data_IF_992951643056
#
_entry.id   IF_992951643056
#
_cell.length_a   1.000
_cell.length_b   1.000
_cell.length_c   1.000
_cell.angle_alpha   90.00
_cell.angle_beta   90.00
_cell.angle_gamma   90.00
#
_symmetry.space_group_name_H-M   'P 1'
#
loop_
_entity.id
_entity.type
_entity.pdbx_description
1 polymer ?
#
# COMPACT_ATOMS: atom_id res chain seq x y z
N UNK A 1 63.99 -57.57 11.45
CA UNK A 1 62.93 -56.91 12.32
C UNK A 1 63.06 -55.62 11.77
N UNK A 2 62.18 -55.29 10.79
CA UNK A 2 62.59 -53.35 10.50
C UNK A 2 61.05 -53.20 10.85
N UNK A 3 60.33 -52.18 11.71
CA UNK A 3 59.49 -51.63 11.79
C UNK A 3 59.65 -50.41 10.96
N UNK A 4 58.49 -50.06 9.67
CA UNK A 4 58.42 -48.93 9.21
C UNK A 4 57.54 -47.65 9.58
N UNK A 5 57.63 -46.88 9.70
CA UNK A 5 56.76 -45.72 10.58
C UNK A 5 56.37 -45.27 9.25
N UNK A 6 54.81 -44.87 8.82
CA UNK A 6 54.29 -44.50 7.77
C UNK A 6 53.51 -43.06 8.38
N UNK A 7 54.34 -42.05 8.45
CA UNK A 7 53.78 -40.53 8.40
C UNK A 7 52.49 -39.96 7.46
N UNK A 8 51.22 -39.91 7.84
CA UNK A 8 50.44 -39.41 7.23
C UNK A 8 50.30 -38.37 7.36
N UNK A 9 50.53 -37.38 6.71
CA UNK A 9 50.40 -36.10 5.96
C UNK A 9 48.75 -35.67 5.51
N UNK A 10 48.19 -35.11 6.66
CA UNK A 10 46.69 -34.58 6.60
C UNK A 10 47.17 -32.96 5.80
N UNK A 11 46.75 -33.38 4.70
CA UNK A 11 46.41 -31.95 3.81
C UNK A 11 44.72 -31.55 4.36
N UNK A 12 45.04 -29.87 4.63
CA UNK A 12 43.47 -29.15 4.81
C UNK A 12 43.65 -28.94 3.42
N UNK A 13 42.47 -29.17 2.75
CA UNK A 13 41.76 -28.77 1.47
C UNK A 13 41.18 -27.29 2.10
N UNK A 14 41.82 -26.11 1.88
CA UNK A 14 40.86 -24.69 2.03
C UNK A 14 39.96 -24.67 0.65
N UNK A 15 38.88 -25.32 0.80
CA UNK A 15 37.57 -24.51 0.34
C UNK A 15 37.22 -23.26 0.03
N UNK A 16 37.76 -22.74 -0.79
CA UNK A 16 37.65 -21.65 -1.17
C UNK A 16 36.42 -21.19 -1.63
N UNK A 17 34.93 -21.20 -0.84
CA UNK A 17 33.84 -20.91 -1.66
C UNK A 17 34.34 -19.62 -2.93
N UNK A 18 33.69 -20.01 -3.68
CA UNK A 18 33.49 -19.40 -5.16
C UNK A 18 32.53 -18.36 -5.03
N UNK A 19 32.60 -16.97 -4.44
CA UNK A 19 31.05 -16.06 -4.52
C UNK A 19 30.49 -16.47 -5.66
N UNK A 20 29.17 -16.79 -6.23
CA UNK A 20 28.69 -16.64 -7.70
C UNK A 20 29.09 -15.64 -8.49
N UNK A 21 30.02 -15.48 -9.92
CA UNK A 21 30.45 -14.20 -10.83
C UNK A 21 29.04 -13.59 -11.10
N UNK A 22 28.01 -12.96 -10.53
CA UNK A 22 27.11 -12.42 -11.48
C UNK A 22 26.25 -11.12 -10.81
N UNK A 23 27.22 -10.45 -10.26
CA UNK A 23 27.06 -8.84 -9.54
C UNK A 23 27.91 -8.25 -10.75
N UNK A 24 27.42 -7.05 -11.41
CA UNK A 24 28.02 -6.41 -12.17
C UNK A 24 28.80 -5.60 -11.03
N UNK A 25 30.07 -4.39 -11.70
CA UNK A 25 30.35 -4.19 -10.76
C UNK A 25 29.65 -2.57 -10.63
N UNK A 26 29.48 -1.81 -9.11
CA UNK A 26 28.68 -0.73 -8.60
C UNK A 26 29.69 -0.22 -9.31
N UNK A 27 29.18 1.05 -9.85
CA UNK A 27 30.06 2.65 -10.48
C UNK A 27 30.95 2.97 -8.92
N UNK A 28 31.73 3.98 -8.76
CA UNK A 28 32.09 4.52 -7.81
C UNK A 28 31.41 5.48 -6.95
N UNK A 29 30.15 6.13 -7.71
CA UNK A 29 29.45 7.26 -6.74
C UNK A 29 28.13 5.65 -6.18
N UNK A 30 27.71 4.80 -6.65
CA UNK A 30 27.25 3.94 -6.68
C UNK A 30 27.86 2.96 -5.00
N UNK A 31 29.27 2.59 -5.32
CA UNK A 31 30.08 2.71 -3.94
C UNK A 31 30.39 2.87 -2.70
N UNK A 32 30.43 4.52 -3.05
CA UNK A 32 30.56 5.46 -1.85
C UNK A 32 28.66 5.62 -1.63
N UNK A 33 27.78 5.50 -1.53
CA UNK A 33 26.30 5.58 -1.20
C UNK A 33 26.30 3.84 -0.58
N UNK A 34 26.92 3.08 -0.97
CA UNK A 34 26.83 1.79 -0.08
C UNK A 34 27.75 1.86 1.19
N UNK A 35 28.94 2.46 0.68
CA UNK A 35 29.60 2.37 2.23
C UNK A 35 29.15 3.43 3.16
N UNK A 36 28.77 4.66 2.71
CA UNK A 36 28.16 5.62 3.64
C UNK A 36 26.89 5.28 4.42
N UNK A 37 25.82 4.36 3.83
CA UNK A 37 24.28 3.92 4.04
C UNK A 37 24.87 3.02 5.28
N UNK A 38 25.96 1.98 4.77
CA UNK A 38 26.30 0.83 5.71
C UNK A 38 27.13 1.58 7.29
N UNK A 39 27.66 3.02 7.37
CA UNK A 39 28.14 3.67 7.98
C UNK A 39 26.90 4.30 9.03
N UNK A 40 25.89 4.46 8.74
CA UNK A 40 24.72 5.20 9.17
C UNK A 40 23.55 4.90 9.06
N UNK A 41 23.59 3.20 9.29
CA UNK A 41 22.39 1.97 9.55
C UNK A 41 21.87 2.27 10.90
N UNK A 42 22.45 2.43 11.87
CA UNK A 42 22.02 2.81 13.19
C UNK A 42 21.08 4.47 13.36
N UNK A 43 21.60 5.49 12.53
CA UNK A 43 21.03 6.60 12.57
C UNK A 43 19.85 6.14 11.76
N UNK A 44 19.72 5.69 10.91
CA UNK A 44 18.49 4.99 10.21
C UNK A 44 17.74 4.84 11.27
N UNK A 45 17.84 3.37 12.20
CA UNK A 45 17.07 2.81 12.83
C UNK A 45 16.97 3.76 14.12
N UNK A 46 17.40 4.23 14.49
CA UNK A 46 16.93 5.20 15.50
C UNK A 46 16.26 6.41 15.12
N UNK A 47 16.14 7.13 13.69
CA UNK A 47 14.65 7.84 13.41
C UNK A 47 13.04 6.84 13.18
N UNK A 48 13.69 5.31 12.98
CA UNK A 48 12.33 4.99 12.86
C UNK A 48 12.32 4.83 14.68
N UNK A 49 13.04 4.30 15.41
CA UNK A 49 12.46 4.40 17.17
C UNK A 49 11.84 6.00 17.53
N UNK A 50 12.13 6.92 17.49
CA UNK A 50 11.90 8.57 17.29
C UNK A 50 10.22 8.04 16.69
N UNK A 51 10.41 7.89 15.38
CA UNK A 51 9.16 8.12 15.15
C UNK A 51 7.96 7.05 15.80
N UNK A 52 8.51 5.62 16.25
CA UNK A 52 7.38 4.95 16.47
C UNK A 52 7.26 5.05 17.99
N UNK A 53 7.64 5.50 18.44
CA UNK A 53 7.69 6.37 20.06
C UNK A 53 6.86 6.96 20.05
N UNK A 54 6.02 8.16 18.69
CA UNK A 54 4.79 8.75 18.73
C UNK A 54 3.64 8.04 18.91
N UNK A 55 2.66 8.15 19.48
CA UNK A 55 1.62 7.49 18.76
C UNK A 55 0.94 8.42 17.69
N UNK A 56 0.78 7.44 16.38
CA UNK A 56 0.34 7.89 15.39
C UNK A 56 -0.72 7.87 15.09
N UNK A 57 -1.75 7.20 15.10
CA UNK A 57 -3.35 6.73 15.05
C UNK A 57 -3.77 7.16 14.10
N UNK A 58 -4.26 7.32 13.12
CA UNK A 58 -5.36 8.39 12.18
C UNK A 58 -5.76 9.19 12.72
N UNK A 59 -6.74 8.78 14.11
CA UNK A 59 -7.65 10.27 14.35
C UNK A 59 -6.55 10.54 16.05
N UNK A 60 -5.66 10.29 16.08
CA UNK A 60 -4.72 10.99 16.67
C UNK A 60 -4.09 12.45 15.90
N UNK A 61 -4.82 13.31 15.49
CA UNK A 61 -3.98 14.40 15.19
C UNK A 61 -2.82 15.29 15.54
N UNK A 62 -2.96 14.95 16.91
CA UNK A 62 -1.71 15.57 17.13
C UNK A 62 -0.50 14.70 17.22
N UNK A 63 -0.53 13.44 17.44
CA UNK A 63 0.46 12.40 17.22
C UNK A 63 0.85 12.63 15.76
N UNK A 64 -0.15 12.70 14.92
CA UNK A 64 0.73 12.81 13.45
C UNK A 64 0.81 13.46 13.00
N UNK A 65 0.70 15.21 13.80
CA UNK A 65 1.62 16.04 13.80
C UNK A 65 2.70 16.28 14.43
N UNK A 66 3.13 15.29 15.36
CA UNK A 66 4.20 15.20 15.90
C UNK A 66 5.09 14.45 15.38
N UNK A 67 4.59 13.23 14.68
CA UNK A 67 5.41 12.60 13.37
C UNK A 67 6.13 13.26 12.46
N UNK A 68 4.80 14.17 11.89
CA UNK A 68 5.23 15.25 10.99
C UNK A 68 6.10 16.33 11.06
N UNK A 69 6.56 16.61 12.32
CA UNK A 69 7.64 17.76 13.04
C UNK A 69 9.23 16.56 12.84
N UNK A 70 9.13 15.45 13.23
CA UNK A 70 10.04 14.88 13.05
C UNK A 70 10.84 15.00 11.47
N UNK A 71 9.83 14.50 10.65
CA UNK A 71 10.22 13.87 9.36
C UNK A 71 10.17 15.38 8.40
N UNK A 72 9.58 16.28 9.01
CA UNK A 72 10.06 17.80 8.28
C UNK A 72 11.35 17.95 8.79
N UNK A 73 11.60 18.14 10.10
CA UNK A 73 13.24 18.58 10.27
C UNK A 73 14.48 17.63 9.35
N UNK A 74 13.70 16.66 9.30
CA UNK A 74 14.98 15.75 8.37
C UNK A 74 14.96 15.82 7.05
N UNK A 75 13.81 16.40 6.34
CA UNK A 75 13.38 17.01 5.02
C UNK A 75 14.31 18.34 4.85
N UNK A 76 14.19 19.50 5.92
CA UNK A 76 14.49 20.67 6.41
C UNK A 76 16.35 20.57 5.70
N UNK A 77 16.86 19.22 6.49
CA UNK A 77 18.31 18.72 7.03
C UNK A 77 18.59 18.89 5.30
N UNK A 78 17.80 18.19 4.52
CA UNK A 78 18.35 17.72 3.27
C UNK A 78 18.20 18.74 2.20
N UNK A 79 17.59 20.37 2.40
CA UNK A 79 17.16 21.22 1.72
C UNK A 79 15.99 21.32 0.91
N UNK A 80 14.84 20.25 1.36
CA UNK A 80 13.65 20.38 0.46
C UNK A 80 12.39 21.75 1.32
N UNK A 81 12.13 22.04 0.34
CA UNK A 81 11.03 23.23 0.88
C UNK A 81 9.83 22.45 1.72
N UNK A 82 9.70 22.32 2.56
CA UNK A 82 8.31 21.69 2.90
C UNK A 82 7.17 22.19 3.49
N UNK A 83 6.36 21.95 3.24
CA UNK A 83 4.90 22.59 3.39
C UNK A 83 3.77 21.25 4.29
N UNK A 84 3.59 22.03 5.32
CA UNK A 84 1.97 21.24 5.53
C UNK A 84 0.64 21.92 5.59
N UNK A 85 0.37 20.72 4.49
CA UNK A 85 -1.30 20.85 4.14
C UNK A 85 -2.57 20.33 5.00
N UNK A 86 -3.09 21.52 5.29
CA UNK A 86 -3.77 21.28 6.21
C UNK A 86 -5.41 20.61 5.49
N UNK A 87 -5.97 19.82 6.12
CA UNK A 87 -7.15 19.05 5.64
C UNK A 87 -8.49 19.88 5.75
N UNK A 88 -9.54 20.37 5.13
CA UNK A 88 -10.81 20.96 5.46
C UNK A 88 -11.11 20.13 7.03
N UNK A 89 -11.70 20.99 8.07
CA UNK A 89 -11.97 20.64 9.31
C UNK A 89 -13.15 19.36 9.23
N UNK A 90 -14.46 19.26 8.45
CA UNK A 90 -15.03 18.49 8.31
C UNK A 90 -14.36 16.75 8.09
N UNK A 91 -13.27 16.76 7.35
CA UNK A 91 -12.74 15.69 7.21
C UNK A 91 -12.21 14.98 8.44
N UNK A 92 -12.52 16.03 9.67
CA UNK A 92 -11.57 15.25 10.74
C UNK A 92 -10.21 14.01 10.56
N UNK A 93 -9.49 15.17 9.83
CA UNK A 93 -7.88 14.46 9.49
C UNK A 93 -6.89 15.55 9.93
N UNK A 94 -5.75 14.92 10.41
CA UNK A 94 -4.76 15.84 9.90
C UNK A 94 -3.85 16.06 9.34
N UNK A 95 -4.29 16.00 8.02
CA UNK A 95 -3.26 16.93 6.97
C UNK A 95 -2.14 16.08 6.11
N UNK A 96 -1.50 16.62 5.70
CA UNK A 96 -0.46 15.68 4.68
C UNK A 96 1.04 16.81 4.99
N UNK A 97 1.93 16.26 5.15
CA UNK A 97 3.78 17.31 4.66
C UNK A 97 4.15 16.78 3.40
N UNK A 98 4.35 17.73 2.43
CA UNK A 98 4.94 17.87 1.13
C UNK A 98 6.65 18.34 1.44
N UNK A 99 7.89 17.97 1.34
CA UNK A 99 8.71 18.44 0.76
C UNK A 99 9.24 18.75 -0.30
N UNK A 100 9.97 20.06 -1.09
CA UNK A 100 9.85 19.82 -2.51
C UNK A 100 10.99 20.36 -2.81
N UNK A 101 11.91 19.82 -3.81
CA UNK A 101 12.95 20.43 -4.14
C UNK A 101 13.06 20.07 -5.95
N UNK A 102 12.41 20.92 -6.68
CA UNK A 102 11.81 20.47 -8.07
C UNK A 102 12.93 21.47 -8.99
N UNK A 103 14.49 22.06 -8.34
CA UNK A 103 15.43 22.36 -9.38
C UNK A 103 16.15 21.23 -9.41
N UNK A 104 16.89 21.44 -11.03
CA UNK A 104 17.41 19.61 -11.43
C UNK A 104 16.81 19.64 -12.99
N UNK A 105 18.11 19.05 -13.69
CA UNK A 105 18.11 18.76 -14.99
C UNK A 105 17.65 17.25 -15.56
N UNK A 106 17.85 16.31 -13.90
CA UNK A 106 17.33 14.93 -13.92
C UNK A 106 16.09 14.76 -13.96
N UNK A 107 15.27 13.39 -13.80
CA UNK A 107 14.32 13.20 -14.14
C UNK A 107 13.59 13.37 -12.49
N UNK A 108 12.13 13.31 -12.70
CA UNK A 108 11.23 13.71 -11.79
C UNK A 108 10.69 13.08 -11.00
N UNK A 109 10.98 12.82 -9.37
CA UNK A 109 10.22 11.77 -8.91
C UNK A 109 9.26 12.31 -7.57
N UNK A 110 8.03 11.40 -7.68
CA UNK A 110 7.16 11.32 -6.21
C UNK A 110 7.63 10.58 -5.46
N UNK A 111 8.22 10.28 -4.03
CA UNK A 111 8.38 9.46 -3.10
C UNK A 111 7.52 9.51 -2.04
N UNK A 112 6.70 8.36 -1.96
CA UNK A 112 5.57 8.41 -0.79
C UNK A 112 5.87 7.32 -0.10
N UNK A 113 5.31 8.15 1.26
CA UNK A 113 5.05 7.65 2.17
C UNK A 113 3.56 8.25 3.09
N UNK A 114 3.30 7.42 4.27
CA UNK A 114 2.30 8.26 5.38
C UNK A 114 2.93 8.37 6.96
N UNK A 115 2.14 9.06 7.55
CA UNK A 115 2.75 9.37 8.82
C UNK A 115 1.76 8.60 9.60
N UNK A 116 1.01 8.32 10.07
CA UNK A 116 -0.30 7.97 10.65
C UNK A 116 0.12 6.41 10.63
N UNK A 117 -0.83 5.21 11.36
CA UNK A 117 -0.98 3.99 11.73
C UNK A 117 -2.50 3.56 12.18
N UNK A 118 -2.83 2.60 11.86
CA UNK A 118 -3.65 1.62 12.35
C UNK A 118 -3.90 1.68 13.90
N UNK A 119 -2.71 2.02 14.44
CA UNK A 119 -2.78 2.35 15.79
C UNK A 119 -3.45 3.27 16.90
N UNK A 120 -4.82 3.36 17.27
CA UNK A 120 -5.23 4.64 18.09
C UNK A 120 -4.59 4.83 19.51
N UNK A 121 -4.63 6.25 19.87
CA UNK A 121 -4.20 6.99 21.06
C UNK A 121 -4.02 5.88 22.56
N UNK A 122 -5.22 5.01 22.05
CA UNK A 122 -5.92 4.06 23.20
C UNK A 122 -5.57 2.73 23.01
N UNK A 123 -4.93 2.11 22.00
CA UNK A 123 -4.13 0.73 21.78
C UNK A 123 -3.13 1.04 22.94
N UNK A 124 -3.03 -0.63 23.26
CA UNK A 124 -1.99 -1.14 24.12
C UNK A 124 -0.73 -1.40 23.38
N UNK A 125 -0.52 -1.21 22.44
CA UNK A 125 0.75 -1.38 21.25
C UNK A 125 1.23 0.19 20.73
N UNK A 126 1.88 0.84 21.67
CA UNK A 126 2.31 2.34 21.96
C UNK A 126 3.76 2.37 21.77
N UNK A 127 4.80 1.72 21.74
CA UNK A 127 6.17 1.57 22.25
C UNK A 127 7.19 0.67 21.35
N UNK A 128 8.44 1.29 21.22
CA UNK A 128 9.28 0.65 19.90
C UNK A 128 9.98 -0.27 20.89
N UNK A 129 10.14 -1.35 20.38
CA UNK A 129 11.37 -2.12 21.02
C UNK A 129 12.11 -3.38 20.00
N UNK A 130 13.29 -3.14 20.84
CA UNK A 130 14.46 -4.10 19.85
C UNK A 130 14.58 -5.23 20.46
N UNK A 131 14.68 -6.15 19.88
CA UNK A 131 15.73 -7.69 20.33
C UNK A 131 16.14 -8.39 19.69
N UNK A 132 17.81 -8.24 19.47
CA UNK A 132 18.87 -8.06 18.69
C UNK A 132 18.12 -7.58 16.99
N UNK A 133 17.86 -8.10 15.93
CA UNK A 133 18.25 -7.88 14.62
C UNK A 133 16.35 -7.53 14.63
N UNK A 134 15.60 -7.85 15.51
CA UNK A 134 14.21 -7.39 14.69
C UNK A 134 13.42 -6.25 15.89
N UNK A 135 13.15 -5.22 15.38
CA UNK A 135 12.36 -4.33 16.04
C UNK A 135 10.90 -4.27 16.13
N UNK A 136 10.01 -4.09 16.78
CA UNK A 136 8.78 -4.04 16.85
C UNK A 136 8.31 -2.63 17.40
N UNK A 137 7.06 -2.20 17.11
CA UNK A 137 6.52 -1.38 17.29
C UNK A 137 5.17 -0.14 16.49
N UNK A 138 4.38 -0.01 17.30
CA UNK A 138 3.26 0.48 16.05
C UNK A 138 3.50 1.40 14.73
N UNK A 139 3.14 0.90 13.62
CA UNK A 139 3.72 1.23 12.14
C UNK A 139 5.42 1.20 11.95
N UNK A 140 5.92 0.15 12.80
CA UNK A 140 7.59 0.42 12.21
C UNK A 140 7.38 -0.54 11.07
N UNK A 141 6.35 -1.48 10.62
CA UNK A 141 6.70 -1.99 9.45
C UNK A 141 5.97 -0.84 8.24
N UNK A 142 4.68 -0.86 8.53
CA UNK A 142 3.72 -0.20 8.04
C UNK A 142 3.39 1.49 8.52
N UNK A 143 4.22 2.67 7.92
CA UNK A 143 5.55 2.46 7.12
C UNK A 143 6.17 3.62 7.69
N UNK A 144 6.79 3.34 9.02
CA UNK A 144 7.85 4.33 9.51
C UNK A 144 8.78 4.24 9.28
N UNK A 145 9.40 2.73 8.95
CA UNK A 145 10.59 2.66 8.63
C UNK A 145 10.99 2.75 7.06
N UNK A 146 9.57 2.76 6.12
CA UNK A 146 9.47 3.21 4.94
C UNK A 146 10.09 4.60 4.84
N UNK A 147 9.68 5.26 5.63
CA UNK A 147 9.83 6.88 5.67
C UNK A 147 11.44 6.76 5.82
N UNK A 148 11.84 6.02 7.10
CA UNK A 148 13.42 6.28 7.51
C UNK A 148 13.72 5.65 6.25
N UNK A 149 13.76 4.93 5.24
CA UNK A 149 14.48 4.63 4.19
C UNK A 149 14.11 5.77 3.02
N UNK A 150 12.98 6.57 2.99
CA UNK A 150 13.27 7.96 2.13
C UNK A 150 14.20 8.89 2.31
N UNK A 151 14.36 9.04 3.67
CA UNK A 151 15.19 10.23 4.19
C UNK A 151 16.81 9.55 4.21
N UNK A 152 16.87 8.31 4.38
CA UNK A 152 17.96 7.96 4.25
C UNK A 152 18.89 7.73 2.88
N UNK A 153 18.01 7.51 1.82
CA UNK A 153 18.35 7.20 0.45
C UNK A 153 18.81 8.53 -0.17
N UNK A 154 17.83 9.63 0.20
CA UNK A 154 18.13 11.13 -0.36
C UNK A 154 19.07 11.78 0.78
N UNK A 155 19.68 11.47 1.82
CA UNK A 155 20.77 11.56 2.55
C UNK A 155 22.07 10.85 1.90
N UNK A 156 22.33 9.73 1.66
CA UNK A 156 23.07 9.39 0.31
C UNK A 156 22.82 9.77 -0.74
N UNK A 157 22.41 10.07 -1.85
CA UNK A 157 22.20 10.94 -3.04
C UNK A 157 23.30 12.53 -2.72
N UNK A 158 22.85 12.74 -1.48
CA UNK A 158 23.15 14.55 -0.77
C UNK A 158 24.89 13.88 -0.64
N UNK A 159 25.16 13.14 -0.01
CA UNK A 159 26.55 12.71 0.17
C UNK A 159 27.57 12.51 -0.77
N UNK A 160 27.16 11.77 -1.65
CA UNK A 160 27.65 11.67 -3.49
C UNK A 160 27.87 13.14 -4.24
N UNK A 161 27.03 14.20 -3.84
CA UNK A 161 26.46 15.34 -4.51
C UNK A 161 25.18 15.20 -5.33
N UNK A 162 24.76 14.42 -5.97
CA UNK A 162 23.69 13.85 -7.13
C UNK A 162 22.64 14.78 -6.97
N UNK A 163 22.00 14.35 -5.68
CA UNK A 163 21.03 15.47 -5.10
C UNK A 163 20.47 16.45 -5.48
N UNK A 164 21.60 17.50 -5.96
CA UNK A 164 21.16 18.78 -6.60
C UNK A 164 20.80 18.57 -7.85
N UNK A 165 20.88 17.27 -8.54
CA UNK A 165 20.65 17.43 -9.61
C UNK A 165 19.35 16.75 -10.03
N UNK A 166 18.38 16.11 -8.66
CA UNK A 166 17.66 15.05 -8.89
C UNK A 166 16.44 16.50 -8.33
N UNK A 167 15.35 16.71 -9.49
CA UNK A 167 13.83 17.09 -8.79
C UNK A 167 13.25 16.34 -8.05
N UNK A 168 12.69 16.43 -7.12
CA UNK A 168 11.98 15.06 -6.06
C UNK A 168 10.39 15.93 -5.34
N UNK A 169 9.63 15.14 -4.94
CA UNK A 169 8.69 15.44 -3.98
C UNK A 169 8.51 14.33 -3.00
N UNK A 170 8.82 14.70 -1.72
CA UNK A 170 8.61 13.68 -0.90
C UNK A 170 6.81 14.29 -0.16
N UNK A 171 6.11 13.02 -0.25
CA UNK A 171 4.43 13.25 -0.42
C UNK A 171 4.97 11.98 0.96
N UNK A 172 4.16 12.66 2.27
CA UNK A 172 3.73 11.77 3.19
C UNK A 172 2.12 12.61 3.91
N UNK A 173 1.31 11.15 3.25
CA UNK A 173 -0.59 11.60 3.90
C UNK A 173 -0.22 11.42 5.52
N UNK A 174 -0.89 12.05 5.88
CA UNK A 174 -1.44 11.42 7.50
C UNK A 174 -2.76 11.01 7.65
N UNK A 175 -3.61 9.94 6.68
CA UNK A 175 -4.67 9.57 7.08
C UNK A 175 -4.79 8.17 5.70
N UNK A 176 -3.82 7.79 5.34
CA UNK A 176 -3.28 6.71 4.63
C UNK A 176 -4.25 5.43 5.06
N UNK A 177 -4.28 5.16 6.40
CA UNK A 177 -5.24 4.14 7.01
C UNK A 177 -6.61 4.22 7.20
N UNK A 178 -6.81 5.67 7.12
CA UNK A 178 -7.96 5.81 7.23
C UNK A 178 -8.98 7.10 6.07
N UNK A 179 -8.64 7.08 5.40
CA UNK A 179 -8.59 8.29 4.45
C UNK A 179 -9.82 9.24 4.58
N UNK A 180 -9.85 10.58 4.23
CA UNK A 180 -10.86 11.64 4.69
C UNK A 180 -11.44 11.36 3.22
N UNK A 181 -12.59 11.95 3.28
CA UNK A 181 -13.49 12.09 1.96
C UNK A 181 -14.28 13.41 1.97
N UNK A 182 -14.44 14.14 0.55
CA UNK A 182 -14.02 13.33 -0.86
C UNK A 182 -12.32 12.88 -1.39
N UNK A 183 -12.11 12.02 -1.81
CA UNK A 183 -10.66 11.63 -2.37
C UNK A 183 -10.05 13.17 -2.70
N UNK A 184 -11.13 13.34 -3.71
CA UNK A 184 -10.53 14.78 -4.55
C UNK A 184 -9.95 15.53 -4.28
N UNK A 185 -10.07 15.96 -2.79
CA UNK A 185 -9.40 16.87 -1.83
C UNK A 185 -8.57 16.07 -1.35
N UNK A 186 -8.68 15.04 -0.51
CA UNK A 186 -7.62 14.48 0.30
C UNK A 186 -6.62 13.78 -0.55
N UNK A 187 -6.55 13.56 -1.61
CA UNK A 187 -5.62 12.76 -2.62
C UNK A 187 -5.00 14.15 -3.82
N UNK A 188 -6.16 15.07 -3.63
CA UNK A 188 -5.21 16.16 -4.67
C UNK A 188 -4.30 16.23 -4.81
N UNK A 189 -3.49 16.90 -4.04
CA UNK A 189 -1.49 17.40 -3.92
C UNK A 189 -1.03 16.07 -4.24
N UNK A 190 -1.33 14.63 -3.68
CA UNK A 190 -0.59 13.84 -3.82
C UNK A 190 -0.66 13.14 -5.48
N UNK A 191 -1.88 13.73 -6.15
CA UNK A 191 -2.44 13.33 -7.90
C UNK A 191 -1.78 14.45 -8.41
N UNK A 192 -1.38 15.89 -7.84
CA UNK A 192 -0.72 17.13 -8.47
C UNK A 192 0.99 16.39 -8.84
N UNK A 193 1.18 15.59 -7.92
CA UNK A 193 2.77 15.27 -7.54
C UNK A 193 2.88 14.27 -8.40
N UNK A 194 1.86 13.46 -8.64
CA UNK A 194 2.17 12.34 -9.44
C UNK A 194 1.97 12.72 -11.09
N UNK A 195 1.23 13.46 -11.07
CA UNK A 195 0.87 14.29 -12.48
C UNK A 195 2.57 15.11 -12.98
N UNK A 196 3.21 15.70 -12.15
CA UNK A 196 4.86 16.08 -11.94
C UNK A 196 5.67 15.49 -12.39
N UNK A 197 5.44 13.90 -12.00
CA UNK A 197 6.59 13.13 -11.74
C UNK A 197 6.77 12.09 -12.68
N UNK A 198 8.13 12.12 -13.04
CA UNK A 198 8.09 11.21 -13.95
C UNK A 198 8.25 9.44 -13.49
N UNK A 199 8.62 9.28 -12.27
CA UNK A 199 8.60 7.84 -11.52
C UNK A 199 8.21 8.33 -10.06
N UNK A 200 7.20 7.49 -10.16
CA UNK A 200 6.63 7.25 -8.58
C UNK A 200 7.18 6.17 -7.55
N UNK A 201 7.45 6.21 -6.64
CA UNK A 201 8.23 5.24 -5.66
C UNK A 201 7.16 5.04 -4.15
N UNK A 202 6.71 4.09 -3.61
CA UNK A 202 6.31 3.79 -2.72
C UNK A 202 6.65 2.75 -1.61
N UNK A 203 6.95 3.06 -0.74
CA UNK A 203 8.04 3.05 0.77
C UNK A 203 7.44 2.09 1.54
N UNK A 204 6.58 1.52 1.64
CA UNK A 204 5.54 0.43 2.33
C UNK A 204 6.83 -0.73 2.02
N UNK A 205 6.67 -1.53 3.18
CA UNK A 205 7.18 -3.04 3.22
C UNK A 205 7.51 -3.41 1.86
N UNK A 206 8.60 -4.04 1.60
CA UNK A 206 9.56 -4.84 1.37
C UNK A 206 8.64 -6.56 1.22
N UNK A 207 8.83 -7.07 -0.10
CA UNK A 207 8.24 -8.49 -0.06
C UNK A 207 9.41 -9.56 -0.53
N UNK A 208 9.74 -10.48 0.68
CA UNK A 208 10.52 -11.72 0.52
C UNK A 208 10.05 -13.29 1.08
N UNK A 209 9.93 -13.86 0.06
CA UNK A 209 9.35 -15.07 0.16
C UNK A 209 9.65 -16.08 -1.06
N UNK A 210 10.01 -17.40 -0.82
CA UNK A 210 9.86 -18.65 -1.35
C UNK A 210 11.70 -18.39 -2.05
N UNK A 211 12.85 -18.05 -1.26
CA UNK A 211 13.78 -17.41 -1.41
C UNK A 211 14.34 -15.87 -2.55
N UNK A 212 13.24 -15.38 -2.57
CA UNK A 212 13.61 -14.38 -3.45
C UNK A 212 12.60 -13.00 -3.41
N UNK A 213 13.17 -11.81 -3.73
CA UNK A 213 12.33 -10.65 -3.48
C UNK A 213 11.75 -10.63 -4.76
N UNK A 214 10.90 -9.87 -4.29
CA UNK A 214 9.37 -9.24 -4.88
C UNK A 214 9.10 -7.68 -5.24
N UNK A 215 9.32 -7.65 -6.67
CA UNK A 215 8.77 -5.89 -6.59
C UNK A 215 7.65 -5.63 -7.12
N UNK A 216 6.71 -5.10 -6.74
CA UNK A 216 5.33 -4.43 -6.57
C UNK A 216 5.00 -3.42 -7.68
N UNK A 217 4.50 -3.95 -8.68
CA UNK A 217 4.37 -3.25 -9.66
C UNK A 217 2.52 -3.14 -10.26
N UNK A 218 2.36 -3.73 -9.32
CA UNK A 218 0.22 -3.89 -9.44
C UNK A 218 -0.16 -3.69 -8.23
N UNK A 219 -1.46 -2.83 -8.28
CA UNK A 219 -1.95 -3.17 -6.91
C UNK A 219 -3.92 -3.27 -7.24
N UNK A 220 -4.50 -4.03 -6.60
CA UNK A 220 -5.59 -4.21 -7.12
C UNK A 220 -6.52 -2.73 -6.13
N UNK A 221 -7.48 -2.06 -6.48
CA UNK A 221 -8.02 -0.93 -6.33
C UNK A 221 -9.28 -1.87 -5.40
N UNK A 222 -9.49 -0.58 -4.58
CA UNK A 222 -9.86 -1.21 -2.77
C UNK A 222 -11.29 0.06 -2.94
N UNK A 223 -12.93 -0.39 -3.28
CA UNK A 223 -13.61 0.72 -3.27
C UNK A 223 -15.06 -0.35 -2.62
N UNK A 224 -16.04 0.15 -2.32
CA UNK A 224 -17.12 -0.47 -1.38
C UNK A 224 -18.64 -0.21 -3.06
N UNK A 225 -19.27 -0.71 -2.37
CA UNK A 225 -20.59 -0.83 -2.66
C UNK A 225 -21.81 -1.33 -1.65
N UNK A 226 -22.93 -0.37 -1.45
CA UNK A 226 -24.11 -0.93 -0.88
C UNK A 226 -25.40 -1.04 -2.09
N UNK A 227 -26.24 -2.14 -1.48
CA UNK A 227 -27.41 -2.46 -2.30
C UNK A 227 -28.40 -2.17 -1.29
N UNK A 228 -29.42 -1.01 -1.43
CA UNK A 228 -30.82 -1.28 -1.31
C UNK A 228 -31.98 -2.21 -1.71
N UNK A 229 -32.58 -3.26 -1.01
CA UNK A 229 -33.98 -3.67 -2.19
C UNK A 229 -34.78 -3.45 -1.25
N UNK A 230 -36.04 -2.74 -1.93
CA UNK A 230 -37.37 -2.48 -1.48
C UNK A 230 -38.42 -3.71 -1.72
N UNK A 231 -39.14 -3.87 -1.01
CA UNK A 231 -40.53 -4.95 -1.53
C UNK A 231 -41.70 -4.67 -0.86
N UNK A 232 -43.20 -4.88 -1.21
CA UNK A 232 -43.82 -4.72 -0.79
C UNK A 232 -44.41 -5.45 0.41
N UNK A 233 -44.55 -4.90 1.37
CA UNK A 233 -45.08 -5.63 2.99
C UNK A 233 -46.16 -5.90 2.53
N UNK A 234 -46.18 -7.15 3.12
CA UNK A 234 -47.68 -8.38 3.37
C UNK A 234 -47.90 -9.26 4.10
N UNK A 235 -48.96 -9.86 4.46
CA UNK A 235 -49.27 -11.09 5.16
C UNK A 235 -48.79 -12.47 3.96
N UNK A 236 -47.38 -13.09 5.01
CA UNK A 236 -46.73 -14.15 4.20
C UNK A 236 -47.99 -15.35 3.17
N UNK A 237 -49.06 -15.07 3.99
CA UNK A 237 -49.79 -16.15 2.61
C UNK A 237 -49.97 -15.14 1.57
N UNK A 238 -49.69 -14.09 1.43
CA UNK A 238 -50.06 -13.36 -0.06
C UNK A 238 -49.06 -13.64 -0.68
N UNK A 239 -47.85 -13.98 -0.12
CA UNK A 239 -46.28 -14.10 -0.86
C UNK A 239 -46.33 -14.53 -2.59
N UNK A 240 -45.70 -14.25 -3.46
CA UNK A 240 -45.96 -14.81 -4.93
C UNK A 240 -46.93 -14.48 -5.81
N UNK A 241 -47.84 -13.87 -4.95
CA UNK A 241 -49.33 -13.15 -5.47
C UNK A 241 -49.15 -12.38 -6.44
N UNK A 242 -50.22 -12.05 -7.21
CA UNK A 242 -49.40 -10.73 -8.03
C UNK A 242 -49.88 -9.18 -7.52
N UNK A 243 -50.37 -9.19 -5.85
CA UNK A 243 -50.23 -8.15 -5.69
C UNK A 243 -49.29 -7.64 -4.50
N UNK A 244 -48.51 -8.69 -4.25
CA UNK A 244 -47.29 -8.64 -3.21
C UNK A 244 -46.10 -8.66 -3.47
N UNK A 245 -45.64 -9.99 -4.82
CA UNK A 245 -44.80 -10.41 -5.71
C UNK A 245 -43.93 -10.90 -4.34
N UNK A 246 -42.29 -10.92 -4.79
CA UNK A 246 -41.82 -11.93 -3.73
C UNK A 246 -40.96 -11.43 -2.47
N UNK A 247 -41.16 -9.69 -2.10
CA UNK A 247 -40.90 -9.24 -0.65
C UNK A 247 -38.93 -8.93 -1.35
N UNK A 248 -38.40 -8.28 0.16
CA UNK A 248 -37.12 -8.01 -0.36
C UNK A 248 -36.33 -8.87 -0.55
N UNK A 249 -35.96 -9.90 0.36
CA UNK A 249 -35.41 -10.79 0.37
C UNK A 249 -34.75 -11.87 -0.85
N UNK A 250 -36.30 -12.03 -1.70
CA UNK A 250 -35.91 -13.05 -2.37
C UNK A 250 -35.63 -12.06 -3.68
N UNK A 251 -35.46 -10.48 -3.83
CA UNK A 251 -35.33 -10.31 -5.00
C UNK A 251 -33.59 -9.83 -4.57
N UNK A 252 -33.11 -9.75 -3.48
CA UNK A 252 -31.26 -9.61 -2.99
C UNK A 252 -30.99 -10.71 -3.55
N UNK A 253 -31.69 -12.04 -3.09
CA UNK A 253 -31.27 -13.43 -3.53
C UNK A 253 -30.87 -13.76 -5.26
N UNK A 254 -31.71 -13.04 -5.57
CA UNK A 254 -31.99 -12.82 -7.38
C UNK A 254 -30.57 -12.45 -7.21
N UNK A 255 -30.67 -10.88 -6.89
CA UNK A 255 -29.47 -9.91 -7.18
C UNK A 255 -28.09 -10.34 -6.90
N UNK A 256 -28.26 -10.96 -5.89
CA UNK A 256 -26.24 -11.51 -5.57
C UNK A 256 -26.13 -13.22 -6.22
N UNK A 257 -27.37 -13.69 -6.71
CA UNK A 257 -26.99 -14.54 -7.33
C UNK A 257 -26.60 -13.94 -8.84
N UNK A 258 -27.21 -13.29 -9.33
CA UNK A 258 -26.55 -12.47 -10.60
C UNK A 258 -25.26 -12.35 -10.39
N UNK A 259 -25.03 -11.29 -9.56
CA UNK A 259 -23.36 -11.09 -9.60
C UNK A 259 -22.69 -12.16 -9.15
N UNK A 260 -22.68 -13.70 -8.58
CA UNK A 260 -21.67 -14.42 -8.94
C UNK A 260 -21.84 -15.34 -10.05
N UNK A 261 -22.69 -15.42 -10.78
CA UNK A 261 -23.12 -15.67 -12.11
C UNK A 261 -22.34 -14.85 -13.13
N UNK A 262 -22.57 -13.72 -13.32
CA UNK A 262 -22.47 -12.62 -14.09
C UNK A 262 -21.40 -12.18 -13.81
N UNK A 263 -21.05 -11.59 -12.93
CA UNK A 263 -19.69 -10.75 -12.69
C UNK A 263 -18.61 -10.96 -12.17
N UNK A 264 -18.32 -12.17 -11.54
CA UNK A 264 -17.09 -13.08 -11.73
C UNK A 264 -16.29 -13.98 -12.18
N UNK A 265 -15.12 -14.32 -12.49
CA UNK A 265 -14.57 -15.17 -13.33
C UNK A 265 -13.39 -13.72 -13.97
N UNK A 266 -13.34 -12.73 -14.19
CA UNK A 266 -11.64 -12.04 -14.84
C UNK A 266 -11.03 -12.45 -13.77
N UNK A 267 -9.97 -12.19 -14.33
CA UNK A 267 -8.53 -12.65 -13.48
C UNK A 267 -8.38 -11.23 -12.84
N UNK A 268 -8.18 -11.26 -11.47
CA UNK A 268 -8.10 -10.63 -10.17
C UNK A 268 -9.46 -9.01 -9.88
N UNK A 269 -9.95 -9.83 -10.51
CA UNK A 269 -11.22 -9.03 -10.24
C UNK A 269 -12.16 -10.00 -9.27
N UNK A 270 -12.08 -9.39 -8.21
CA UNK A 270 -12.95 -10.08 -6.98
C UNK A 270 -13.91 -8.90 -5.78
N UNK A 271 -14.99 -9.54 -5.62
CA UNK A 271 -15.83 -8.99 -5.03
C UNK A 271 -16.53 -9.52 -3.64
N UNK A 272 -16.63 -9.28 -2.30
CA UNK A 272 -17.31 -9.68 -1.95
C UNK A 272 -18.63 -9.27 -0.86
N UNK A 273 -19.81 -9.95 -0.31
CA UNK A 273 -20.50 -9.59 0.36
C UNK A 273 -20.06 -9.78 1.90
N UNK A 274 -20.08 -8.27 2.56
CA UNK A 274 -19.48 -8.20 3.83
C UNK A 274 -20.35 -8.46 4.53
N UNK A 275 -21.60 -7.61 4.71
CA UNK A 275 -22.71 -7.82 5.48
C UNK A 275 -24.10 -8.16 4.47
N UNK A 276 -25.34 -8.68 5.25
CA UNK A 276 -26.66 -8.75 4.85
C UNK A 276 -27.59 -8.79 5.59
N UNK A 277 -28.55 -7.90 5.67
CA UNK A 277 -29.89 -7.39 6.70
C UNK A 277 -30.93 -7.51 6.28
N UNK A 278 -31.83 -7.97 6.64
CA UNK A 278 -33.24 -7.98 6.06
C UNK A 278 -34.21 -8.16 6.81
N UNK A 279 -35.52 -7.42 6.57
CA UNK A 279 -37.30 -7.69 7.14
C UNK A 279 -37.49 -6.61 7.18
N UNK A 280 -38.57 -6.90 8.17
CA UNK A 280 -39.55 -5.63 7.95
C UNK A 280 -38.97 -4.38 8.03
N UNK A 281 -37.78 -4.07 9.10
CA UNK A 281 -37.51 -3.01 9.47
C UNK A 281 -35.38 -3.16 9.42
N UNK A 282 -35.21 -2.22 8.73
CA UNK A 282 -33.85 -2.43 8.98
C UNK A 282 -33.43 -1.05 9.33
N UNK A 283 -32.19 -0.47 10.19
CA UNK A 283 -31.48 0.27 10.51
C UNK A 283 -30.18 -0.11 10.47
N UNK A 284 -29.19 0.60 9.71
CA UNK A 284 -27.97 0.62 9.21
C UNK A 284 -26.73 1.66 9.64
N UNK A 285 -25.68 1.41 10.15
CA UNK A 285 -24.81 2.66 10.03
C UNK A 285 -23.82 2.03 9.29
N UNK A 286 -23.65 2.45 8.14
CA UNK A 286 -22.04 2.18 7.56
C UNK A 286 -20.56 3.19 8.13
N UNK A 287 -20.93 3.97 9.00
CA UNK A 287 -19.75 4.33 9.75
C UNK A 287 -19.19 3.05 10.60
N UNK A 288 -20.21 2.47 11.60
CA UNK A 288 -20.22 1.87 12.54
C UNK A 288 -20.09 0.15 11.87
N UNK A 289 -20.41 -0.62 10.65
CA UNK A 289 -20.19 -1.32 10.12
C UNK A 289 -21.58 -2.29 10.61
N UNK A 290 -22.55 -1.77 11.05
CA UNK A 290 -23.24 -2.46 12.00
C UNK A 290 -25.06 -1.98 11.81
N UNK A 291 -26.33 -2.79 12.16
CA UNK A 291 -27.06 -2.47 11.87
C UNK A 291 -28.10 -2.96 13.05
N UNK A 292 -29.26 -3.54 13.09
CA UNK A 292 -30.38 -3.61 13.46
C UNK A 292 -31.73 -4.30 12.29
N UNK A 293 -31.71 -5.39 12.76
CA UNK A 293 -33.07 -5.84 11.85
C UNK A 293 -34.31 -6.30 12.85
N UNK A 294 -35.58 -6.24 12.31
CA UNK A 294 -36.66 -6.40 12.75
C UNK A 294 -37.36 -6.98 11.77
N UNK A 295 -38.36 -8.21 12.03
CA UNK A 295 -39.12 -9.06 10.75
C UNK A 295 -39.93 -10.07 11.69
N UNK A 296 -41.11 -10.59 10.79
CA UNK A 296 -41.97 -11.83 11.37
C UNK A 296 -42.11 -13.06 10.64
N UNK A 297 -42.14 -14.06 11.03
CA UNK A 297 -42.32 -15.22 10.38
C UNK A 297 -43.64 -15.34 9.19
N UNK A 298 -44.75 -14.60 9.31
CA UNK A 298 -45.76 -14.42 9.16
C UNK A 298 -45.99 -13.02 8.00
N UNK A 299 -44.86 -12.22 8.05
CA UNK A 299 -44.61 -10.98 6.94
C UNK A 299 -43.74 -11.26 6.17
N UNK A 300 -43.98 -10.40 4.70
CA UNK A 300 -43.02 -10.61 3.81
C UNK A 300 -42.48 -9.18 3.90
N UNK A 301 -40.75 -9.53 3.94
CA UNK A 301 -39.72 -8.32 4.08
C UNK A 301 -40.02 -7.19 2.93
N UNK A 302 -39.95 -6.04 3.61
CA UNK A 302 -39.95 -5.13 2.61
C UNK A 302 -38.48 -4.45 2.40
N UNK A 303 -37.92 -4.50 3.26
CA UNK A 303 -36.15 -3.81 2.58
C UNK A 303 -35.18 -4.62 2.90
N UNK A 304 -33.69 -4.63 2.49
CA UNK A 304 -32.40 -5.38 2.81
C UNK A 304 -31.51 -4.10 2.63
N UNK A 305 -30.61 -4.57 3.19
CA UNK A 305 -29.25 -3.77 2.84
C UNK A 305 -28.40 -4.89 2.77
N UNK A 306 -27.59 -4.30 1.89
CA UNK A 306 -26.14 -5.44 1.44
C UNK A 306 -24.81 -4.48 1.54
N UNK A 307 -24.03 -4.55 2.33
CA UNK A 307 -22.95 -4.31 2.06
C UNK A 307 -22.17 -4.85 1.35
N UNK A 308 -20.60 -4.41 0.51
CA UNK A 308 -19.89 -5.42 -0.36
C UNK A 308 -18.45 -4.23 -0.28
N UNK A 309 -17.66 -4.97 -1.18
CA UNK A 309 -16.39 -4.60 -1.33
C UNK A 309 -16.06 -5.27 -3.06
N UNK A 310 -15.24 -4.33 -3.74
CA UNK A 310 -14.68 -4.61 -5.11
C UNK A 310 -13.49 -4.40 -5.43
N UNK A 311 -12.48 -5.18 -6.12
CA UNK A 311 -11.06 -5.16 -6.13
C UNK A 311 -11.17 -5.61 -7.45
N UNK A 312 -9.81 -4.25 -8.04
CA UNK A 312 -9.72 -4.63 -10.01
C UNK A 312 -8.39 -4.30 -9.72
N UNK A 313 -7.87 -4.59 -10.97
CA UNK A 313 -6.68 -4.23 -11.51
C UNK A 313 -6.56 -3.06 -12.35
N UNK A 314 -7.38 -2.43 -13.39
CA UNK A 314 -7.45 -1.50 -13.82
C UNK A 314 -8.83 -0.92 -13.55
N UNK A 315 -9.08 0.47 -13.78
CA UNK A 315 -9.95 1.56 -13.99
C UNK A 315 -11.43 0.85 -15.24
N UNK A 316 -10.92 0.31 -15.71
CA UNK A 316 -12.00 -0.55 -17.33
C UNK A 316 -12.79 -1.71 -16.38
N UNK A 317 -11.78 -2.48 -15.39
CA UNK A 317 -12.12 -3.51 -15.13
C UNK A 317 -13.28 -2.93 -14.02
N UNK A 318 -13.12 -2.12 -13.21
CA UNK A 318 -13.97 -1.93 -12.80
C UNK A 318 -15.07 -0.96 -13.07
N UNK A 319 -14.89 -0.51 -14.15
CA UNK A 319 -15.78 0.07 -14.77
C UNK A 319 -17.11 -0.87 -15.39
N UNK A 320 -16.60 -1.92 -16.18
CA UNK A 320 -17.02 -2.83 -16.87
C UNK A 320 -17.81 -4.01 -15.43
N UNK A 321 -17.08 -4.32 -14.13
CA UNK A 321 -17.85 -4.45 -13.21
C UNK A 321 -19.17 -4.05 -12.37
N UNK A 322 -18.66 -2.86 -12.45
CA UNK A 322 -19.76 -1.89 -12.04
C UNK A 322 -21.03 -1.72 -12.36
N UNK A 323 -20.43 -1.11 -14.02
CA UNK A 323 -21.91 -1.37 -14.81
C UNK A 323 -22.69 -2.57 -15.20
N UNK A 324 -22.19 -3.39 -15.04
CA UNK A 324 -22.40 -4.80 -15.24
C UNK A 324 -23.41 -5.27 -13.99
N UNK A 325 -23.09 -5.12 -12.48
CA UNK A 325 -23.89 -5.02 -11.23
C UNK A 325 -24.83 -4.60 -11.58
N UNK A 326 -24.73 -2.71 -12.00
CA UNK A 326 -26.08 -1.89 -11.79
C UNK A 326 -27.12 -2.05 -12.92
N UNK A 327 -26.80 -3.08 -14.05
CA UNK A 327 -27.76 -4.05 -14.97
C UNK A 327 -28.21 -4.95 -14.05
N UNK A 328 -27.99 -5.88 -13.57
CA UNK A 328 -28.48 -6.90 -12.87
C UNK A 328 -29.33 -6.42 -11.94
N UNK A 329 -29.04 -4.89 -11.05
CA UNK A 329 -30.27 -4.26 -10.23
C UNK A 329 -30.48 -4.11 -10.83
N UNK A 330 -30.93 -3.75 -11.66
CA UNK A 330 -32.10 -3.03 -12.65
C UNK A 330 -33.28 -3.69 -12.93
N UNK A 331 -33.18 -4.88 -13.13
CA UNK A 331 -33.62 -5.99 -13.90
C UNK A 331 -34.59 -6.60 -11.94
N UNK A 332 -35.93 -6.10 -12.02
CA UNK A 332 -36.67 -6.34 -10.65
C UNK A 332 -37.53 -7.39 -10.55
N UNK A 333 -37.64 -8.15 -9.59
CA UNK A 333 -39.13 -8.84 -9.36
C UNK A 333 -40.58 -8.07 -9.19
N UNK A 334 -41.55 -8.68 -9.77
CA UNK A 334 -42.76 -7.81 -9.47
C UNK A 334 -42.81 -7.47 -8.17
N UNK A 335 -43.18 -5.57 -7.81
CA UNK A 335 -43.66 -5.27 -6.33
C UNK A 335 -42.21 -5.43 -5.80
N UNK A 336 -40.98 -5.46 -6.67
CA UNK A 336 -39.93 -5.14 -5.83
C UNK A 336 -38.99 -3.63 -6.75
N UNK A 337 -38.09 -3.34 -5.80
CA UNK A 337 -37.30 -2.48 -6.71
C UNK A 337 -35.88 -2.81 -5.54
N UNK A 338 -34.65 -1.80 -6.40
CA UNK A 338 -33.66 -2.05 -5.86
C UNK A 338 -32.58 -0.88 -6.09
N UNK A 339 -31.50 -0.33 -5.38
CA UNK A 339 -30.71 0.28 -6.39
C UNK A 339 -29.40 -0.28 -5.68
N UNK A 340 -28.19 0.02 -6.21
CA UNK A 340 -26.79 0.19 -5.98
C UNK A 340 -26.28 1.54 -6.41
N UNK A 341 -25.13 1.75 -4.79
CA UNK A 341 -24.56 2.80 -4.55
C UNK A 341 -23.02 2.49 -4.57
N UNK A 342 -22.06 3.06 -5.13
CA UNK A 342 -20.79 3.00 -5.34
C UNK A 342 -19.77 3.98 -4.67
N UNK A 343 -18.68 3.75 -3.54
CA UNK A 343 -17.99 4.50 -2.82
C UNK A 343 -16.75 4.71 -3.85
N UNK A 344 -16.22 6.02 -3.53
CA UNK A 344 -15.31 6.00 -3.82
C UNK A 344 -13.96 5.15 -3.13
N UNK A 345 -12.68 4.77 -3.23
CA UNK A 345 -11.59 3.70 -3.11
C UNK A 345 -10.38 4.51 -3.91
N UNK A 346 -9.03 3.08 -3.20
CA UNK A 346 -8.28 3.71 -3.93
C UNK A 346 -8.33 2.68 -5.35
N UNK A 347 -7.78 3.54 -6.26
CA UNK A 347 -7.92 3.01 -7.80
C UNK A 347 -6.74 2.24 -7.46
N UNK A 348 -6.90 1.42 -9.28
CA UNK A 348 -5.82 0.57 -9.23
C UNK A 348 -4.95 0.85 -9.28
N UNK A 349 -3.62 0.35 -8.89
CA UNK A 349 -2.29 0.19 -10.02
C UNK A 349 -2.17 -0.48 -10.91
N UNK A 350 -2.23 -0.07 -12.44
CA UNK A 350 -2.17 -1.12 -13.12
C UNK A 350 -0.56 -1.99 -13.71
N UNK A 351 -0.26 -2.80 -14.22
CA UNK A 351 1.06 -3.15 -14.03
C UNK A 351 1.59 -2.68 -15.62
N UNK A 352 1.80 -1.59 -15.63
CA UNK A 352 2.41 -0.82 -17.45
C UNK A 352 3.57 -1.95 -17.41
N UNK A 353 4.21 -1.35 -18.56
CA UNK A 353 5.33 -1.36 -19.21
C UNK A 353 6.66 -1.00 -18.93
N UNK A 354 6.03 0.62 -18.21
CA UNK A 354 6.96 1.48 -17.60
C UNK A 354 7.74 1.00 -16.07
N UNK A 355 6.39 0.39 -15.24
CA UNK A 355 6.44 0.00 -14.43
C UNK A 355 7.42 -1.46 -14.36
N UNK A 356 7.22 -2.30 -15.53
CA UNK A 356 8.46 -3.51 -14.75
C UNK A 356 9.32 -2.36 -15.91
N UNK A 357 9.90 -1.89 -16.66
CA UNK A 357 11.38 -1.29 -16.86
C UNK A 357 11.62 -0.85 -15.36
N UNK A 358 11.44 -0.15 -14.37
CA UNK A 358 11.58 0.59 -13.10
C UNK A 358 11.96 -1.03 -12.53
N UNK A 359 11.50 -1.87 -12.46
CA UNK A 359 11.36 -3.11 -12.23
C UNK A 359 12.31 -3.88 -12.46
N UNK A 360 12.71 -3.83 -14.05
CA UNK A 360 14.14 -4.49 -14.12
C UNK A 360 15.35 -3.76 -13.62
N UNK A 361 15.08 -2.35 -13.79
CA UNK A 361 16.67 -1.61 -13.11
C UNK A 361 16.56 -1.84 -11.64
N UNK A 362 15.52 -1.87 -11.02
CA UNK A 362 15.74 -2.44 -9.69
C UNK A 362 16.27 -3.53 -9.06
N UNK A 363 15.92 -4.76 -10.06
CA UNK A 363 16.47 -6.28 -9.95
C UNK A 363 18.02 -6.30 -10.45
N UNK A 364 18.03 -5.59 -11.71
CA UNK A 364 19.88 -5.35 -11.51
C UNK A 364 20.67 -4.50 -10.15
N UNK A 365 19.88 -4.12 -9.68
CA UNK A 365 20.63 -3.31 -8.80
C UNK A 365 21.01 -4.44 -7.44
N UNK A 366 18.90 -5.14 -7.24
CA UNK A 366 19.30 -6.30 -6.30
C UNK A 366 20.52 -7.48 -6.82
N UNK A 367 20.66 -7.90 -8.00
CA UNK A 367 22.01 -8.47 -8.33
C UNK A 367 23.49 -7.91 -8.19
N UNK A 368 23.76 -6.43 -8.38
CA UNK A 368 24.54 -5.95 -8.03
C UNK A 368 25.07 -5.62 -6.74
N UNK A 369 24.41 -5.79 -5.68
CA UNK A 369 23.89 -5.79 -4.67
C UNK A 369 24.09 -7.59 -3.60
N UNK A 370 24.57 -8.27 -4.73
CA UNK A 370 24.87 -9.87 -4.42
C UNK A 370 23.72 -10.57 -3.84
N UNK A 371 22.74 -10.14 -4.42
CA UNK A 371 21.44 -10.84 -4.19
C UNK A 371 20.74 -11.39 -5.78
N UNK A 372 20.05 -11.90 -5.76
CA UNK A 372 19.17 -12.59 -6.81
C UNK A 372 18.19 -11.51 -7.99
N UNK A 373 18.00 -12.55 -8.82
CA UNK A 373 16.60 -11.69 -9.90
C UNK A 373 15.63 -10.98 -8.92
N UNK A 374 14.74 -10.01 -9.38
CA UNK A 374 13.39 -9.71 -8.54
C UNK A 374 12.32 -10.09 -9.54
N UNK A 375 11.40 -10.80 -9.08
CA UNK A 375 10.28 -11.17 -9.34
C UNK A 375 8.88 -10.10 -9.75
N UNK A 376 8.04 -10.19 -10.38
CA UNK A 376 7.07 -9.49 -9.99
C UNK A 376 6.11 -9.92 -9.16
N UNK A 377 5.61 -9.37 -8.26
CA UNK A 377 4.71 -10.20 -7.23
C UNK A 377 3.00 -10.08 -7.58
N UNK A 378 2.75 -11.19 -7.28
CA UNK A 378 1.51 -11.10 -7.85
C UNK A 378 0.03 -10.00 -7.12
N UNK A 379 -0.42 -9.24 -7.78
CA UNK A 379 -0.99 -8.24 -7.35
C UNK A 379 -2.22 -8.75 -6.16
N UNK A 380 -2.38 -9.71 -5.80
CA UNK A 380 -3.42 -10.13 -5.32
C UNK A 380 -2.40 -10.90 -3.69
N UNK A 381 -1.34 -10.47 -3.65
CA UNK A 381 -0.43 -10.43 -2.62
C UNK A 381 -0.26 -9.51 -2.04
N UNK A 382 -1.24 -8.15 -2.17
CA UNK A 382 -0.87 -6.81 -1.43
C UNK A 382 -2.34 -6.02 -1.25
N UNK A 383 -2.62 -5.24 -0.32
CA UNK A 383 -3.74 -4.14 -0.40
C UNK A 383 -3.07 -3.34 -1.27
N UNK A 384 -4.23 -2.21 -1.69
CA UNK A 384 -4.56 -0.84 -2.09
C UNK A 384 -3.58 0.02 -1.48
N UNK A 385 -2.70 0.80 -1.83
CA UNK A 385 -2.06 1.87 -1.09
C UNK A 385 -1.97 3.14 -1.66
N UNK A 386 -0.99 4.40 -1.39
CA UNK A 386 -1.42 5.96 -1.78
C UNK A 386 -0.76 5.99 -3.51
N UNK A 387 0.51 5.30 -3.73
CA UNK A 387 1.25 5.03 -4.50
C UNK A 387 -0.08 4.62 -5.97
N UNK A 388 -1.40 3.90 -5.72
CA UNK A 388 -2.47 3.96 -6.56
C UNK A 388 -3.12 5.11 -7.28
N UNK A 389 -2.63 6.33 -6.47
CA UNK A 389 -3.08 7.79 -7.30
C UNK A 389 -2.51 8.11 -8.09
N UNK A 390 -1.02 8.23 -7.88
CA UNK A 390 -0.03 8.74 -8.98
C UNK A 390 0.12 7.26 -9.97
N UNK A 391 0.26 6.44 -9.60
CA UNK A 391 0.39 5.22 -10.77
C UNK A 391 -0.50 5.47 -12.31
N UNK A 392 -1.28 6.32 -12.36
CA UNK A 392 -1.61 6.73 -13.74
C UNK A 392 -0.90 7.77 -14.46
N UNK A 393 -0.25 7.67 -13.82
CA UNK A 393 0.77 9.70 -14.56
C UNK A 393 2.15 9.06 -14.37
N UNK A 394 2.39 8.09 -13.84
CA UNK A 394 4.27 7.81 -13.68
C UNK A 394 4.23 6.41 -14.28
N UNK A 395 5.51 6.08 -13.82
CA UNK A 395 6.57 4.57 -14.05
C UNK A 395 6.27 4.70 -13.03
N UNK A 396 5.69 3.28 -12.60
CA UNK A 396 5.62 3.24 -10.81
C UNK A 396 6.14 2.01 -9.99
N UNK A 397 6.82 1.99 -9.12
CA UNK A 397 7.33 0.35 -8.18
C UNK A 397 6.47 1.31 -7.00
N UNK A 398 6.59 -0.05 -6.29
CA UNK A 398 5.68 0.27 -4.78
C UNK A 398 7.03 -1.10 -3.92
N UNK A 399 6.77 -1.00 -2.32
CA UNK A 399 7.50 -2.20 -1.85
C UNK A 399 8.93 -1.97 -1.64
N UNK A 400 9.45 -0.58 -1.43
CA UNK A 400 10.42 -0.04 -1.39
C UNK A 400 11.45 0.01 -0.06
N UNK A 401 10.42 -0.08 0.69
CA UNK A 401 10.78 0.02 2.49
C UNK A 401 11.49 -1.39 3.20
N UNK A 402 11.67 -1.72 4.46
CA UNK A 402 12.13 -2.77 5.32
C UNK A 402 11.52 -3.77 4.76
N UNK A 403 11.90 -4.99 5.12
CA UNK A 403 11.30 -6.70 5.13
C UNK A 403 10.65 -6.05 6.39
N UNK A 404 9.59 -6.60 6.61
CA UNK A 404 8.59 -6.98 7.89
C UNK A 404 7.68 -7.87 7.67
N UNK A 405 7.13 -8.00 9.22
CA UNK A 405 5.20 -8.98 8.63
C UNK A 405 4.89 -8.08 10.33
N UNK A 406 3.57 -8.76 10.21
CA UNK A 406 2.77 -8.34 11.12
C UNK A 406 1.83 -6.91 11.01
N UNK A 407 2.24 -6.40 10.24
CA UNK A 407 1.24 -4.86 9.97
C UNK A 407 -0.32 -5.21 10.60
N UNK A 408 -0.75 -3.99 10.90
CA UNK A 408 -1.97 -3.89 11.38
C UNK A 408 -2.50 -4.90 12.71
N UNK A 409 -1.25 -5.70 13.16
CA UNK A 409 -1.46 -6.50 14.09
C UNK A 409 -0.41 -6.23 15.51
N UNK A 410 -0.48 -6.20 16.63
CA UNK A 410 0.16 -5.98 17.56
C UNK A 410 1.63 -6.64 18.07
N UNK A 411 1.85 -7.48 16.76
CA UNK A 411 3.20 -8.10 16.67
C UNK A 411 3.26 -7.99 15.55
N UNK A 412 3.73 -6.71 14.51
CA UNK A 412 3.94 -5.64 13.59
C UNK A 412 5.64 -5.58 14.16
N UNK A 413 6.40 -6.17 12.94
CA UNK A 413 8.05 -5.95 13.42
C UNK A 413 8.72 -5.85 11.72
N UNK A 414 10.00 -5.50 12.15
CA UNK A 414 10.96 -5.51 10.96
C UNK A 414 11.94 -6.14 11.38
N UNK A 415 12.65 -6.65 10.12
CA UNK A 415 14.12 -7.22 9.97
C UNK A 415 15.06 -5.81 10.13
N UNK A 416 15.67 -5.79 11.46
CA UNK A 416 16.86 -4.54 11.26
C UNK A 416 17.44 -4.56 9.94
N UNK A 417 18.61 -5.73 9.96
CA UNK A 417 19.23 -5.85 8.80
C UNK A 417 18.97 -5.80 7.26
N UNK A 418 17.83 -5.49 7.43
CA UNK A 418 16.88 -5.82 5.81
C UNK A 418 17.09 -3.83 5.73
N UNK A 419 17.07 -3.14 6.54
CA UNK A 419 17.10 -1.26 6.49
C UNK A 419 17.86 -0.72 5.69
N UNK A 420 19.33 -0.79 5.70
CA UNK A 420 20.45 -0.89 4.64
C UNK A 420 20.69 -1.48 3.39
N UNK A 421 19.78 -2.44 3.43
CA UNK A 421 19.54 -2.82 1.80
C UNK A 421 18.28 -2.55 0.93
N UNK A 422 17.37 -1.98 1.77
CA UNK A 422 16.24 -1.32 1.27
C UNK A 422 16.81 0.29 0.89
N UNK A 423 17.62 0.90 1.86
CA UNK A 423 17.76 2.05 1.60
C UNK A 423 19.13 1.87 0.45
N UNK A 424 19.80 1.27 0.00
CA UNK A 424 20.91 1.36 -0.78
C UNK A 424 19.98 1.00 -2.30
N UNK A 425 18.79 0.18 -2.17
CA UNK A 425 18.01 -0.13 -3.54
C UNK A 425 17.13 1.20 -3.99
N UNK A 426 17.14 1.71 -3.41
CA UNK A 426 16.53 3.16 -3.13
C UNK A 426 17.66 4.38 -3.77
N UNK A 427 18.29 4.21 -2.90
CA UNK A 427 19.45 5.60 -3.36
C UNK A 427 19.64 4.72 -5.01
N UNK A 428 20.13 3.94 -5.32
CA UNK A 428 20.88 3.70 -6.20
C UNK A 428 19.94 3.29 -7.51
N UNK A 429 18.73 3.28 -7.07
CA UNK A 429 17.49 3.17 -8.14
C UNK A 429 17.34 4.79 -8.79
N UNK A 430 16.83 5.55 -7.57
CA UNK A 430 16.58 7.36 -7.44
C UNK A 430 18.03 7.44 -8.79
N UNK A 431 19.08 7.36 -8.40
CA UNK A 431 20.47 7.16 -9.08
C UNK A 431 20.79 6.98 -10.14
N UNK A 432 20.47 5.65 -10.86
CA UNK A 432 20.07 5.35 -12.15
C UNK A 432 18.93 5.86 -13.00
N UNK A 433 18.05 5.74 -12.62
CA UNK A 433 16.62 6.57 -12.96
C UNK A 433 16.66 7.90 -13.26
N UNK A 434 17.53 8.42 -12.98
CA UNK A 434 18.15 10.10 -12.93
C UNK A 434 19.00 10.29 -13.83
N UNK A 435 19.86 9.59 -14.02
CA UNK A 435 20.96 9.23 -15.41
C UNK A 435 20.54 9.09 -16.98
N UNK A 436 18.83 8.54 -16.75
CA UNK A 436 18.38 7.85 -18.05
C UNK A 436 17.90 8.82 -18.90
N UNK A 437 18.92 8.40 -20.02
CA UNK A 437 18.59 9.31 -21.10
C UNK A 437 17.03 9.20 -21.83
N UNK A 438 16.17 10.56 -22.18
CA UNK A 438 15.66 10.26 -23.04
C UNK A 438 15.70 9.23 -24.24
N UNK A 439 15.58 7.81 -24.16
CA UNK A 439 15.02 7.42 -25.49
C UNK A 439 14.09 7.48 -26.30
N UNK A 440 14.37 8.49 -27.79
CA UNK A 440 13.79 8.94 -29.01
C UNK A 440 12.84 7.81 -29.06
#
# INVERSE_FOLDING_TARGET
MHRNVLSNLLGLAYLTFALPAWAGPLDENEQRMVEWIDAHAEDAISLVEETVNISSGTMNHDGVREVRDVMQREMDSLGLETEWIELPPEMERAGHLFGRKLSGSGKKFVLIGHLDTVFEADDAFQAFSRDGDVATGPGVEDMKGGNAVIIYALKALQEIGALQDIPVVVAYTGEEEKMGRPLSVSRRDLVEAGQWADYGLGFEAAIHYDDADWGTIARRSSSGWILTVAGRQAHSSGIFGADVGAGAIFETARILNGFYDEVRGEEHLTFNVGTIQGGTDVEYSPEQNRGTTFGKTNVVPRVTVVHGGIRTISQDQLDRAQAKMTEIVAASLPHTSATIEFSEGYPPMFPSEGNRAVLNVLSRINEDLGRGPMKELDPSKRGAADISFVAPYTDAIAGLGPLGEGGHTPHEKIYLLSMPLAIKRAAILIYRLSQAEEND
#
